data_IF_652837347388
#
_entry.id   IF_652837347388
#
_cell.length_a   1.000
_cell.length_b   1.000
_cell.length_c   1.000
_cell.angle_alpha   90.00
_cell.angle_beta   90.00
_cell.angle_gamma   90.00
#
_symmetry.space_group_name_H-M   'P 1'
#
loop_
_entity.id
_entity.type
_entity.pdbx_description
1 polymer ?
#
# COMPACT_ATOMS: atom_id res chain seq x y z
N UNK A 1 10.47 14.78 7.50
CA UNK A 1 10.13 13.81 7.50
C UNK A 1 8.47 14.27 6.64
N UNK A 2 8.39 14.21 5.56
CA UNK A 2 6.82 15.13 5.08
C UNK A 2 6.44 14.10 4.59
N UNK A 3 4.95 14.12 5.09
CA UNK A 3 3.61 12.56 4.42
C UNK A 3 2.76 13.16 3.34
N UNK A 4 2.85 13.17 2.15
CA UNK A 4 1.59 13.95 1.48
C UNK A 4 1.84 13.22 0.01
N UNK A 5 0.22 13.02 -0.63
CA UNK A 5 -0.34 12.61 -1.49
C UNK A 5 0.54 12.72 -2.86
N UNK A 6 0.52 11.69 -3.52
CA UNK A 6 1.43 11.47 -4.85
C UNK A 6 0.94 12.21 -5.89
N UNK A 7 2.18 13.18 -6.59
CA UNK A 7 1.42 14.02 -7.60
C UNK A 7 2.02 13.19 -8.53
N UNK A 8 1.39 13.04 -9.89
CA UNK A 8 1.85 13.01 -11.26
C UNK A 8 3.91 12.66 -11.41
N UNK A 9 4.14 13.95 -11.08
CA UNK A 9 5.61 14.48 -11.11
C UNK A 9 6.59 13.80 -10.68
N UNK A 10 5.95 12.95 -9.44
CA UNK A 10 6.49 12.05 -7.72
C UNK A 10 6.00 10.88 -8.79
N UNK A 11 5.61 10.31 -9.96
CA UNK A 11 5.45 8.90 -9.83
C UNK A 11 7.15 7.94 -10.48
N UNK A 12 7.69 8.97 -10.99
CA UNK A 12 9.19 8.74 -11.37
C UNK A 12 10.34 8.62 -10.66
N UNK A 13 10.25 9.12 -9.75
CA UNK A 13 10.35 8.92 -8.37
C UNK A 13 10.19 7.71 -7.80
N UNK A 14 9.15 7.43 -7.39
CA UNK A 14 8.33 6.11 -6.73
C UNK A 14 9.01 5.26 -7.16
N UNK A 15 9.07 5.13 -9.13
CA UNK A 15 9.81 4.04 -9.98
C UNK A 15 10.93 3.88 -9.19
N UNK A 16 11.30 4.64 -9.26
CA UNK A 16 13.28 4.51 -8.85
C UNK A 16 13.38 4.00 -7.16
N UNK A 17 12.15 4.59 -6.53
CA UNK A 17 12.55 4.10 -5.04
C UNK A 17 11.83 2.36 -5.56
N UNK A 18 10.83 1.87 -5.87
CA UNK A 18 10.54 0.97 -6.57
C UNK A 18 11.74 -0.15 -6.95
N UNK A 19 12.50 0.10 -7.73
CA UNK A 19 13.66 -0.61 -8.04
C UNK A 19 14.60 -0.74 -7.10
N UNK A 20 14.80 0.36 -6.19
CA UNK A 20 16.27 -0.30 -5.58
C UNK A 20 15.53 -0.45 -4.05
N UNK A 21 14.51 -1.07 -4.03
CA UNK A 21 13.65 -1.80 -2.71
C UNK A 21 13.30 -2.98 -2.70
N UNK A 22 12.60 -3.17 -4.01
CA UNK A 22 11.68 -4.26 -3.96
C UNK A 22 12.18 -5.02 -5.48
N UNK A 23 12.29 -6.46 -5.89
CA UNK A 23 12.39 -7.42 -6.85
C UNK A 23 11.46 -7.24 -8.04
N UNK A 24 10.18 -6.80 -7.45
CA UNK A 24 8.78 -7.04 -7.83
C UNK A 24 8.31 -5.62 -8.20
N UNK A 25 8.91 -5.27 -9.76
CA UNK A 25 9.19 -4.21 -10.52
C UNK A 25 8.05 -4.02 -11.71
N UNK A 26 7.51 -2.59 -11.62
CA UNK A 26 6.04 -2.53 -12.31
C UNK A 26 6.82 -1.15 -13.66
N UNK A 27 5.77 -1.76 -14.71
CA UNK A 27 6.15 -0.52 -15.67
C UNK A 27 5.58 0.58 -15.56
N UNK A 28 5.97 2.00 -15.82
CA UNK A 28 5.36 3.11 -15.85
C UNK A 28 4.05 3.44 -16.37
N UNK A 29 3.57 2.26 -17.55
CA UNK A 29 2.23 2.56 -18.12
C UNK A 29 1.40 1.91 -16.60
N UNK A 30 1.83 1.43 -15.46
CA UNK A 30 0.85 0.67 -14.68
C UNK A 30 1.32 2.01 -13.39
N UNK A 31 1.88 2.45 -12.97
CA UNK A 31 1.62 3.39 -12.48
C UNK A 31 0.95 5.01 -12.43
N UNK A 32 1.32 5.28 -13.69
CA UNK A 32 0.21 6.08 -14.56
C UNK A 32 -1.22 5.73 -14.16
N UNK A 33 -1.87 4.25 -14.23
CA UNK A 33 -2.97 4.98 -14.20
C UNK A 33 -3.53 4.36 -12.79
N UNK A 34 -2.89 4.09 -12.39
CA UNK A 34 -2.73 4.10 -11.21
C UNK A 34 -2.87 5.59 -10.48
N UNK A 35 -1.93 6.73 -11.33
CA UNK A 35 -2.06 7.76 -10.37
C UNK A 35 -3.28 8.87 -11.02
N UNK A 36 -3.74 8.36 -12.06
CA UNK A 36 -4.87 9.14 -13.36
C UNK A 36 -6.29 8.06 -12.80
N UNK A 37 -6.39 7.17 -12.11
CA UNK A 37 -7.49 6.31 -11.68
C UNK A 37 -8.08 6.88 -10.18
N UNK A 38 -7.08 7.00 -9.40
CA UNK A 38 -6.95 6.65 -7.90
C UNK A 38 -6.18 7.60 -7.63
N UNK A 39 -5.65 8.58 -7.77
CA UNK A 39 -4.82 10.13 -7.14
C UNK A 39 -4.82 10.28 -6.35
N UNK A 40 -5.87 10.15 -5.22
CA UNK A 40 -6.06 10.09 -3.85
C UNK A 40 -5.22 8.82 -3.06
N UNK A 41 -5.34 8.12 -3.59
CA UNK A 41 -4.95 6.95 -3.05
C UNK A 41 -3.25 6.59 -2.61
N UNK A 42 -2.56 7.69 -3.32
CA UNK A 42 -0.93 7.54 -3.40
C UNK A 42 -0.57 8.72 -2.51
N UNK A 43 0.89 7.70 -1.42
CA UNK A 43 1.20 8.77 -0.76
C UNK A 43 2.32 8.29 -0.94
N UNK A 44 3.35 9.54 -0.64
CA UNK A 44 4.98 9.49 -0.54
C UNK A 44 5.67 9.95 0.74
N UNK A 45 6.46 9.42 1.23
CA UNK A 45 7.04 10.04 2.46
C UNK A 45 8.72 11.05 1.82
N UNK A 46 8.59 12.18 1.91
CA UNK A 46 9.62 13.08 1.52
C UNK A 46 10.68 13.05 2.43
N UNK A 47 12.43 13.26 2.65
CA UNK A 47 13.38 13.95 3.17
C UNK A 47 12.87 15.43 3.13
N UNK A 48 13.85 16.17 4.19
CA UNK A 48 14.10 17.19 4.32
C UNK A 48 14.40 18.06 3.08
N UNK A 49 15.53 17.36 2.42
CA UNK A 49 15.67 17.99 1.17
C UNK A 49 15.00 17.60 -0.56
N UNK A 50 13.22 16.91 -0.16
CA UNK A 50 12.74 16.73 -0.96
C UNK A 50 12.54 15.59 -1.74
N UNK A 51 13.68 14.70 -1.07
CA UNK A 51 13.83 13.14 -1.71
C UNK A 51 12.72 12.46 -1.43
N UNK A 52 12.19 11.67 -2.05
CA UNK A 52 11.34 10.37 -2.13
C UNK A 52 11.87 9.48 -1.00
N UNK A 53 11.62 9.01 0.28
CA UNK A 53 12.44 8.07 0.81
C UNK A 53 11.93 7.26 1.22
N UNK A 54 10.25 7.26 0.77
CA UNK A 54 9.65 5.91 1.04
C UNK A 54 8.21 6.29 0.15
N UNK A 55 7.42 5.29 -0.35
CA UNK A 55 5.69 5.41 -1.08
C UNK A 55 4.83 3.97 -1.11
N UNK A 56 3.97 4.75 -0.89
CA UNK A 56 2.27 3.92 -1.26
C UNK A 56 1.81 4.09 -2.34
N UNK A 57 1.54 3.03 -2.98
CA UNK A 57 0.81 2.95 -4.04
C UNK A 57 0.01 1.93 -3.70
N UNK A 58 -1.27 2.45 -4.45
CA UNK A 58 -2.48 1.65 -4.02
C UNK A 58 -4.01 2.22 -4.91
N UNK A 59 -4.91 0.98 -5.13
CA UNK A 59 -5.87 0.98 -6.09
C UNK A 59 -7.40 0.68 -5.14
N UNK A 60 -7.88 0.67 -5.80
CA UNK A 60 -9.35 0.43 -5.50
C UNK A 60 -9.75 -1.04 -5.84
N UNK A 61 -9.93 -2.06 -5.84
CA UNK A 61 -10.68 -3.29 -6.48
C UNK A 61 -11.92 -2.76 -7.45
N UNK A 62 -12.34 -3.12 -8.49
CA UNK A 62 -13.42 -2.32 -9.55
C UNK A 62 -14.42 -4.19 -10.04
N UNK A 63 -14.12 -5.04 -9.44
CA UNK A 63 -15.22 -6.31 -9.10
C UNK A 63 -16.38 -5.43 -8.66
N UNK A 64 -17.89 -5.78 -9.31
CA UNK A 64 -18.51 -5.34 -9.01
C UNK A 64 -19.21 -6.31 -8.03
N UNK A 65 -19.35 -7.56 -8.22
CA UNK A 65 -20.06 -8.62 -7.14
C UNK A 65 -19.40 -8.56 -6.03
N UNK A 66 -18.02 -7.62 -5.46
CA UNK A 66 -17.18 -7.83 -4.44
C UNK A 66 -17.85 -6.51 -3.46
N UNK A 67 -17.23 -6.33 -1.94
CA UNK A 67 -17.63 -5.44 -1.32
C UNK A 67 -16.36 -4.23 -1.79
N UNK A 68 -16.61 -3.34 -1.59
CA UNK A 68 -15.60 -1.81 -2.16
C UNK A 68 -14.40 -2.45 -1.23
N UNK A 69 -13.62 -2.52 -1.66
CA UNK A 69 -12.23 -2.49 -0.65
C UNK A 69 -11.15 -2.24 -1.61
N UNK A 70 -10.07 -1.24 -0.88
CA UNK A 70 -8.97 -0.96 -1.07
C UNK A 70 -8.08 -1.74 -1.74
N UNK A 71 -6.95 -1.96 -2.21
CA UNK A 71 -6.17 -3.26 -2.65
C UNK A 71 -4.57 -2.27 -2.81
N UNK A 72 -3.76 -2.37 -1.52
CA UNK A 72 -2.32 -2.08 -1.52
C UNK A 72 -0.79 -2.78 -2.75
N UNK A 73 -1.41 -1.91 -3.97
CA UNK A 73 -0.03 -2.45 -4.65
C UNK A 73 1.32 -2.42 -4.33
N UNK A 74 1.85 -1.62 -3.86
CA UNK A 74 2.88 -1.72 -3.54
C UNK A 74 3.35 -0.78 -2.62
N UNK A 75 4.21 -1.25 -1.33
CA UNK A 75 4.85 -0.38 -0.23
C UNK A 75 5.80 -0.47 -0.22
N UNK A 76 7.06 0.80 -0.03
CA UNK A 76 8.30 1.06 0.59
C UNK A 76 8.82 1.58 0.79
N UNK A 77 9.80 1.62 2.05
CA UNK A 77 10.74 3.06 2.39
C UNK A 77 12.06 2.29 2.55
N UNK A 78 13.24 2.86 1.93
CA UNK A 78 14.44 2.82 2.04
C UNK A 78 15.10 2.70 2.68
N UNK A 79 16.18 2.01 3.24
CA UNK A 79 16.56 1.16 3.89
C UNK A 79 17.26 2.10 5.30
N UNK A 80 17.95 3.01 4.41
CA UNK A 80 18.65 4.52 5.23
C UNK A 80 17.40 5.19 6.30
N UNK A 81 15.85 5.26 5.78
CA UNK A 81 14.90 5.87 6.46
C UNK A 81 14.13 4.72 7.28
N UNK A 82 14.37 3.62 7.60
CA UNK A 82 13.37 2.33 8.24
C UNK A 82 13.34 2.49 9.76
N UNK A 83 12.38 2.16 10.82
CA UNK A 83 12.24 2.07 12.11
C UNK A 83 11.91 3.46 12.38
N UNK A 84 11.09 4.05 11.26
CA UNK A 84 10.94 6.05 11.68
C UNK A 84 9.38 5.33 11.56
N UNK A 85 8.63 4.19 11.45
CA UNK A 85 7.26 4.08 11.45
C UNK A 85 6.49 4.48 10.17
N UNK A 86 7.59 5.13 9.04
CA UNK A 86 7.05 5.71 8.15
C UNK A 86 6.13 5.08 7.13
N UNK A 87 6.26 3.49 7.25
CA UNK A 87 5.33 2.73 5.95
C UNK A 87 4.08 2.64 7.36
N UNK A 88 4.00 2.44 8.50
CA UNK A 88 2.52 2.48 8.75
C UNK A 88 1.63 3.85 8.82
N UNK A 89 2.31 5.05 9.03
CA UNK A 89 2.43 6.50 8.42
C UNK A 89 1.18 6.35 6.83
N UNK A 90 2.54 6.05 6.28
CA UNK A 90 2.04 5.75 4.84
C UNK A 90 0.70 4.90 4.97
N UNK A 91 0.60 3.85 5.51
CA UNK A 91 -0.90 3.11 5.41
C UNK A 91 -2.38 3.47 6.07
N UNK A 92 -1.67 4.38 7.44
CA UNK A 92 -2.97 5.31 7.76
C UNK A 92 -3.35 6.37 6.68
N UNK A 93 -2.70 6.88 6.12
CA UNK A 93 -2.86 7.93 5.18
C UNK A 93 -4.33 6.76 4.23
N UNK A 94 -3.10 6.31 3.15
CA UNK A 94 -4.19 5.62 2.15
C UNK A 94 -5.06 5.00 2.51
N UNK A 95 -5.27 4.26 4.29
CA UNK A 95 -6.57 3.94 4.73
C UNK A 95 -7.80 4.40 4.43
N UNK A 96 -7.00 5.99 5.19
CA UNK A 96 -8.27 6.94 5.36
C UNK A 96 -8.81 7.06 3.92
N UNK A 97 -8.11 7.78 3.35
CA UNK A 97 -8.61 8.32 1.97
C UNK A 97 -9.41 7.10 1.22
N UNK A 98 -8.55 5.91 1.08
CA UNK A 98 -10.20 4.97 0.92
C UNK A 98 -10.86 4.90 1.37
N UNK A 99 -11.40 4.97 2.91
CA UNK A 99 -12.50 5.09 3.53
C UNK A 99 -13.35 6.37 3.14
N UNK A 100 -12.41 7.55 2.89
CA UNK A 100 -13.38 9.10 2.81
C UNK A 100 -13.59 9.04 1.43
N UNK A 101 -13.05 8.90 0.42
CA UNK A 101 -13.48 9.03 -1.37
C UNK A 101 -14.10 7.50 -1.69
N UNK A 102 -13.88 6.28 -1.22
CA UNK A 102 -14.50 5.30 -2.02
C UNK A 102 -15.58 4.41 -0.73
N UNK A 103 -15.57 4.93 0.08
CA UNK A 103 -16.14 3.59 1.34
C UNK A 103 -16.09 2.74 1.47
N UNK A 104 -14.76 2.32 1.52
CA UNK A 104 -13.62 1.00 1.88
C UNK A 104 -14.05 0.43 2.71
N UNK A 105 -14.52 -0.63 2.77
CA UNK A 105 -14.89 -1.86 3.78
C UNK A 105 -13.37 -2.42 4.77
N UNK A 106 -12.49 -3.06 3.49
CA UNK A 106 -11.22 -3.27 3.98
C UNK A 106 -10.15 -3.17 3.07
N UNK A 107 -8.98 -3.42 3.46
CA UNK A 107 -7.88 -2.86 2.67
C UNK A 107 -7.27 -4.52 2.66
N UNK A 108 -6.94 -4.90 1.23
CA UNK A 108 -6.18 -5.59 0.99
C UNK A 108 -4.93 -5.92 0.67
N UNK A 109 -3.63 -6.81 0.09
CA UNK A 109 -2.28 -6.27 -0.01
C UNK A 109 -1.46 -7.88 -0.57
N UNK A 110 -0.76 -8.01 -1.62
CA UNK A 110 0.54 -8.78 -1.73
C UNK A 110 1.55 -8.86 -0.93
N UNK A 111 1.25 -9.56 0.30
CA UNK A 111 2.40 -9.89 1.32
C UNK A 111 3.57 -11.10 0.83
N UNK A 112 4.63 -10.18 -0.26
CA UNK A 112 5.74 -10.57 -0.86
C UNK A 112 6.51 -11.62 0.19
N UNK A 113 6.06 -12.86 0.71
CA UNK A 113 6.69 -14.17 1.23
C UNK A 113 5.93 -14.78 1.09
N UNK A 114 5.35 -15.96 0.59
CA UNK A 114 5.12 -17.33 1.04
C UNK A 114 5.55 -17.85 2.26
N UNK A 115 5.20 -17.35 2.78
CA UNK A 115 4.91 -18.68 4.43
C UNK A 115 3.89 -18.25 5.07
N UNK A 116 3.14 -19.48 5.15
CA UNK A 116 1.61 -19.71 5.43
C UNK A 116 0.61 -18.70 4.79
N UNK A 117 -0.15 -19.73 3.51
CA UNK A 117 -1.62 -19.85 3.69
C UNK A 117 -1.85 -19.98 4.97
N UNK A 118 -3.05 -19.27 5.65
CA UNK A 118 -3.46 -20.26 7.04
C UNK A 118 -3.84 -21.11 6.30
N UNK A 119 -3.62 -21.94 7.05
CA UNK A 119 -4.35 -23.12 6.65
C UNK A 119 -6.07 -23.27 6.57
N UNK A 120 -6.45 -23.68 5.56
CA UNK A 120 -8.03 -23.67 5.33
C UNK A 120 -7.79 -25.05 6.41
N UNK A 121 -7.93 -25.10 7.45
CA UNK A 121 -9.19 -26.25 8.05
C UNK A 121 -10.33 -25.83 7.38
N UNK A 122 -10.78 -26.58 6.38
CA UNK A 122 -12.21 -27.31 6.00
C UNK A 122 -13.09 -26.93 7.53
N UNK A 123 -13.36 -26.07 7.73
CA UNK A 123 -14.68 -25.50 9.08
C UNK A 123 -15.45 -24.80 8.13
N UNK A 124 -16.46 -25.51 7.74
CA UNK A 124 -17.95 -25.10 7.04
C UNK A 124 -18.10 -23.51 7.85
N UNK A 125 -17.72 -22.20 6.81
CA UNK A 125 -18.07 -21.71 7.87
C UNK A 125 -17.95 -20.26 6.54
N UNK A 126 -19.36 -20.21 5.73
CA UNK A 126 -19.88 -19.39 4.50
C UNK A 126 -20.17 -17.92 5.79
N UNK A 127 -19.70 -17.74 6.68
CA UNK A 127 -19.88 -16.24 7.54
C UNK A 127 -18.83 -16.37 8.65
N UNK A 128 -17.46 -15.40 7.68
CA UNK A 128 -16.92 -14.72 8.97
C UNK A 128 -16.56 -13.38 8.08
N UNK A 129 -17.04 -11.85 9.19
CA UNK A 129 -16.86 -10.93 9.25
C UNK A 129 -15.80 -10.62 8.15
N UNK A 130 -15.45 -9.66 7.23
CA UNK A 130 -14.55 -8.65 7.22
C UNK A 130 -13.08 -8.04 8.39
N UNK A 131 -12.08 -8.51 8.34
CA UNK A 131 -11.17 -8.24 9.36
C UNK A 131 -11.14 -6.93 9.49
N UNK A 132 -11.28 -6.10 10.62
CA UNK A 132 -11.41 -4.62 10.41
C UNK A 132 -10.18 -4.11 10.27
N UNK A 133 -10.09 -3.11 10.04
CA UNK A 133 -8.65 -2.08 9.69
C UNK A 133 -7.80 -1.87 10.88
N UNK A 134 -7.73 -2.58 12.16
CA UNK A 134 -6.99 -2.50 13.67
C UNK A 134 -6.20 -3.51 13.57
N UNK A 135 -6.00 -4.46 12.63
CA UNK A 135 -4.64 -5.36 12.92
C UNK A 135 -3.42 -5.52 11.78
N UNK A 136 -3.05 -4.64 11.98
CA UNK A 136 -1.82 -4.01 11.43
C UNK A 136 -0.29 -4.84 12.01
N UNK A 137 -0.45 -6.30 12.78
CA UNK A 137 0.38 -6.58 13.83
C UNK A 137 1.48 -7.57 12.56
N UNK A 138 1.48 -7.70 10.89
CA UNK A 138 2.53 -8.37 10.42
C UNK A 138 2.77 -7.23 9.57
N UNK A 139 2.96 -6.33 9.34
CA UNK A 139 3.85 -5.17 8.56
C UNK A 139 4.94 -4.92 9.20
N UNK A 140 5.60 -5.71 10.39
CA UNK A 140 7.03 -5.16 10.55
C UNK A 140 7.93 -5.81 9.69
N UNK A 141 7.95 -6.39 9.17
CA UNK A 141 9.08 -7.22 8.05
C UNK A 141 9.11 -6.54 7.51
N UNK A 142 8.18 -5.54 6.57
CA UNK A 142 8.82 -4.49 5.33
C UNK A 142 9.45 -3.34 6.01
N UNK A 143 9.92 -3.27 7.34
CA UNK A 143 10.84 -2.25 7.98
C UNK A 143 12.55 -2.79 8.27
N UNK A 144 12.26 -4.13 7.69
CA UNK A 144 13.13 -5.30 8.28
C UNK A 144 14.21 -5.63 7.29
N UNK A 145 13.80 -6.15 6.11
CA UNK A 145 14.58 -6.59 5.18
C UNK A 145 15.35 -5.91 4.40
#
# INVERSE_FOLDING_TARGET
MNIRNARPEDLMNMQHCNLLCLPENYQMKYCFYHGLSWPQLSYIAGDENGKIVGYVLAKMEEDPDDVPHGHITSLAVKRSHRRLGLAQKLMDQVSRAMIENFNAKYVSCMSGRKRKKPRVTQTSESQLPPRPFHTWKNWRHLEIS
#
